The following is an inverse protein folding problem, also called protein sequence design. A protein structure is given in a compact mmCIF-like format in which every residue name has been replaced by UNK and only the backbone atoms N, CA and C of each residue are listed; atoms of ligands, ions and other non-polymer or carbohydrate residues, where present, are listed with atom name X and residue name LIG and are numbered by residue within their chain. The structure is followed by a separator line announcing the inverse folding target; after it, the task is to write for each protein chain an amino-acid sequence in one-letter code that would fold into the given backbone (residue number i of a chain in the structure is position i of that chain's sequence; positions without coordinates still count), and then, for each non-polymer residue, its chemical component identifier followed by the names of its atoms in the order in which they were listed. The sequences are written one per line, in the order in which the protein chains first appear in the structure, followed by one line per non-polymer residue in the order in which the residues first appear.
data_IF_368242292341
#
_entry.id   IF_368242292341
#
_cell.length_a   1.000
_cell.length_b   1.000
_cell.length_c   1.000
_cell.angle_alpha   90.00
_cell.angle_beta   90.00
_cell.angle_gamma   90.00
#
_symmetry.space_group_name_H-M   'P 1'
#
loop_
_entity.id
_entity.type
_entity.pdbx_description
1 polymer ?
#
# COMPACT_ATOMS: atom_id res chain seq x y z
N UNK A 1 21.82 19.67 17.23
CA UNK A 1 20.53 19.96 17.85
C UNK A 1 19.74 18.72 17.79
N UNK A 2 18.99 18.45 18.72
CA UNK A 2 18.15 17.37 18.56
C UNK A 2 16.56 17.81 17.99
N UNK A 3 16.42 17.90 16.23
CA UNK A 3 15.13 18.71 15.57
C UNK A 3 13.74 18.11 16.44
N UNK A 4 13.10 18.01 17.30
CA UNK A 4 12.13 17.76 18.13
C UNK A 4 10.81 18.46 17.93
N UNK A 5 9.56 18.08 17.89
CA UNK A 5 8.53 18.74 17.65
C UNK A 5 7.20 17.87 18.48
N UNK A 6 7.00 18.81 19.54
CA UNK A 6 5.95 18.23 20.27
C UNK A 6 4.42 17.88 19.18
N UNK A 7 4.21 16.58 19.71
CA UNK A 7 2.93 16.35 18.78
C UNK A 7 1.70 15.51 20.18
N UNK A 8 0.70 16.58 19.71
CA UNK A 8 -0.68 15.99 21.12
C UNK A 8 -1.17 14.95 20.30
N UNK A 9 -1.39 13.45 21.23
CA UNK A 9 -1.99 12.53 20.43
C UNK A 9 -3.35 12.78 22.26
N UNK A 10 -4.49 11.24 21.54
CA UNK A 10 -5.18 10.91 22.05
C UNK A 10 -4.81 10.02 23.52
N UNK A 11 -4.89 10.28 24.31
CA UNK A 11 -5.00 8.87 25.48
C UNK A 11 -5.12 7.56 24.83
N UNK A 12 -5.90 7.91 23.65
CA UNK A 12 -6.58 6.48 23.36
C UNK A 12 -5.72 5.63 22.47
N UNK A 13 -5.11 6.59 21.53
CA UNK A 13 -4.29 6.62 20.53
C UNK A 13 -2.82 5.84 21.53
N UNK A 14 -2.27 6.83 22.30
CA UNK A 14 -1.07 6.30 23.08
C UNK A 14 -1.49 5.01 23.69
N UNK A 15 -2.26 4.73 24.05
CA UNK A 15 -2.77 3.38 24.94
C UNK A 15 -2.53 2.18 23.97
N UNK A 16 -2.84 2.50 22.41
CA UNK A 16 -2.80 1.36 21.54
C UNK A 16 -1.18 1.45 20.68
N UNK A 17 -0.64 2.51 20.63
CA UNK A 17 0.58 2.97 20.52
C UNK A 17 1.44 1.39 21.79
N UNK A 18 1.12 1.70 23.26
CA UNK A 18 2.05 0.97 23.49
C UNK A 18 1.92 -0.65 23.22
N UNK A 19 0.86 -0.71 22.71
CA UNK A 19 0.03 -2.32 22.57
C UNK A 19 0.89 -2.76 21.42
N UNK A 20 1.31 -1.80 20.51
CA UNK A 20 1.49 -2.22 18.93
C UNK A 20 3.27 -2.56 19.40
N UNK A 21 3.83 -2.10 20.31
CA UNK A 21 5.13 -1.91 20.66
C UNK A 21 5.77 -3.96 20.58
N UNK A 22 6.53 -3.98 19.31
CA UNK A 22 7.14 -5.60 19.16
C UNK A 22 7.73 -5.78 20.42
N UNK A 23 8.67 -4.60 21.07
CA UNK A 23 9.60 -4.86 22.30
C UNK A 23 9.87 -3.65 23.39
N UNK A 24 10.43 -4.39 24.38
CA UNK A 24 10.17 -3.19 25.68
C UNK A 24 10.99 -1.75 25.41
N UNK A 25 12.02 -2.09 24.75
CA UNK A 25 12.63 -0.86 24.44
C UNK A 25 12.52 0.14 23.38
N UNK A 26 11.59 -0.41 22.83
CA UNK A 26 11.42 0.09 21.42
C UNK A 26 10.82 1.43 21.66
N UNK A 27 11.09 3.04 21.02
CA UNK A 27 10.58 3.93 21.01
C UNK A 27 9.37 4.22 20.15
N UNK A 28 8.72 5.53 20.59
CA UNK A 28 7.63 5.29 19.68
C UNK A 28 7.46 6.02 18.85
N UNK A 29 9.00 7.11 18.20
CA UNK A 29 9.36 7.19 17.17
C UNK A 29 9.58 6.48 15.98
N UNK A 30 10.45 5.19 16.74
CA UNK A 30 10.44 3.95 15.60
C UNK A 30 9.28 3.14 15.34
N UNK A 31 8.78 3.33 15.78
CA UNK A 31 7.07 2.44 15.88
C UNK A 31 6.13 3.75 14.61
N UNK A 32 6.49 4.84 15.34
CA UNK A 32 5.77 5.93 14.21
C UNK A 32 6.92 5.67 12.37
N UNK A 33 7.99 5.87 12.90
CA UNK A 33 8.75 5.49 11.53
C UNK A 33 8.19 4.49 10.47
N UNK A 34 8.36 3.28 11.17
CA UNK A 34 7.86 2.24 10.75
C UNK A 34 6.49 1.72 9.98
N UNK A 35 5.57 2.59 10.82
CA UNK A 35 4.21 2.48 10.19
C UNK A 35 3.95 3.02 9.29
N UNK A 36 4.93 4.43 9.11
CA UNK A 36 4.62 5.99 8.17
C UNK A 36 5.16 4.77 6.73
N UNK A 37 6.35 4.17 6.93
CA UNK A 37 6.86 3.43 5.80
C UNK A 37 6.06 2.70 5.23
N UNK A 38 5.56 1.78 5.89
CA UNK A 38 4.31 0.66 5.51
C UNK A 38 3.53 1.48 4.91
N UNK A 39 2.86 2.15 5.49
CA UNK A 39 2.19 3.18 4.71
C UNK A 39 2.13 4.15 3.28
N UNK A 40 3.12 4.36 3.18
CA UNK A 40 3.73 5.51 2.36
C UNK A 40 4.09 4.05 1.02
N UNK A 41 4.66 2.49 1.15
CA UNK A 41 4.71 1.94 0.08
C UNK A 41 4.00 0.67 0.25
N UNK A 42 2.35 0.74 0.92
CA UNK A 42 1.05 0.30 0.56
C UNK A 42 0.42 0.86 -0.45
N UNK A 43 0.48 2.57 -0.26
CA UNK A 43 -0.21 3.41 -1.19
C UNK A 43 0.66 3.49 -2.41
N UNK A 44 2.29 3.42 -2.60
CA UNK A 44 2.56 3.15 -3.38
C UNK A 44 2.31 2.17 -4.33
N UNK A 45 1.96 1.17 -3.97
CA UNK A 45 1.68 -0.38 -4.15
C UNK A 45 0.43 -0.18 -5.01
N UNK A 46 -0.77 0.19 -4.05
CA UNK A 46 -2.52 0.21 -4.23
C UNK A 46 -2.29 0.94 -5.92
N UNK A 47 -1.37 1.73 -6.12
CA UNK A 47 -1.34 2.83 -7.21
C UNK A 47 -0.52 2.45 -8.70
N UNK A 48 0.32 1.39 -8.13
CA UNK A 48 0.43 0.68 -8.89
C UNK A 48 0.02 -0.65 -9.27
N UNK A 49 -0.93 -1.19 -8.33
CA UNK A 49 -1.99 -2.36 -8.40
C UNK A 49 -2.83 -1.80 -9.48
N UNK A 50 -3.08 -0.64 -9.34
CA UNK A 50 -4.27 0.20 -10.39
C UNK A 50 -4.08 0.33 -11.22
N UNK A 51 -2.67 0.70 -11.37
CA UNK A 51 -1.98 1.22 -12.60
C UNK A 51 -1.93 0.22 -14.18
N UNK A 52 -1.49 -1.20 -13.08
CA UNK A 52 -1.35 -2.78 -14.58
C UNK A 52 -2.35 -3.22 -14.14
N UNK A 53 -3.40 -3.23 -13.43
CA UNK A 53 -4.84 -3.98 -13.90
C UNK A 53 -5.30 -2.80 -14.59
N UNK A 54 -5.41 -1.47 -14.79
CA UNK A 54 -5.83 -0.57 -16.12
C UNK A 54 -5.01 -0.98 -17.52
N UNK A 55 -3.58 -1.47 -17.35
CA UNK A 55 -3.27 -1.55 -18.83
C UNK A 55 -3.24 -2.88 -19.24
N UNK A 56 -3.31 -4.05 -18.01
CA UNK A 56 -3.96 -5.15 -18.34
C UNK A 56 -5.41 -5.32 -18.98
N UNK A 57 -5.85 -4.64 -18.80
CA UNK A 57 -8.05 -4.44 -19.13
C UNK A 57 -7.45 -4.28 -20.80
N UNK A 58 -6.85 -2.79 -20.98
CA UNK A 58 -6.30 -2.54 -22.12
C UNK A 58 -5.95 -3.16 -23.45
N UNK A 59 -5.04 -4.02 -22.87
CA UNK A 59 -4.31 -5.68 -23.62
C UNK A 59 -4.79 -6.08 -23.72
N UNK A 60 -5.73 -7.11 -22.79
CA UNK A 60 -7.45 -8.22 -23.20
C UNK A 60 -7.98 -7.82 -24.01
N UNK A 61 -8.34 -6.43 -23.82
CA UNK A 61 -9.21 -5.54 -24.94
C UNK A 61 -8.37 -5.85 -26.77
N UNK A 62 -7.41 -5.67 -26.55
CA UNK A 62 -6.57 -6.18 -27.76
C UNK A 62 -6.70 -7.54 -27.97
N UNK A 63 -6.33 -8.60 -27.30
CA UNK A 63 -6.13 -9.80 -27.90
C UNK A 63 -7.75 -10.10 -28.31
N UNK A 64 -8.70 -9.43 -27.36
CA UNK A 64 -9.52 -10.12 -27.22
C UNK A 64 -10.89 -10.19 -28.26
N UNK A 65 -10.42 -8.86 -29.13
CA UNK A 65 -11.38 -8.00 -30.05
C UNK A 65 -10.68 -8.51 -31.90
N UNK A 66 -9.90 -9.36 -31.66
CA UNK A 66 -8.76 -9.59 -32.86
C UNK A 66 -9.60 -10.61 -33.60
N UNK A 67 -9.83 -10.29 -35.17
CA UNK A 67 -10.64 -11.34 -36.31
C UNK A 67 -9.99 -12.93 -35.99
N UNK A 68 -8.92 -13.25 -35.37
CA UNK A 68 -8.35 -14.79 -35.38
C UNK A 68 -9.84 -15.34 -34.25
N UNK A 69 -9.76 -14.88 -33.18
CA UNK A 69 -10.85 -15.53 -32.19
C UNK A 69 -12.32 -16.05 -32.84
N UNK A 70 -12.21 -15.58 -34.05
CA UNK A 70 -13.44 -16.02 -34.52
C UNK A 70 -13.24 -17.38 -35.40
N UNK A 71 -12.12 -17.61 -35.98
CA UNK A 71 -11.44 -19.01 -36.02
C UNK A 71 -11.47 -20.78 -35.09
N UNK A 72 -11.65 -19.95 -33.99
CA UNK A 72 -11.58 -20.71 -32.82
C UNK A 72 -12.79 -21.54 -32.50
N UNK A 73 -13.98 -20.25 -32.49
CA UNK A 73 -15.28 -20.89 -32.59
C UNK A 73 -16.02 -21.90 -33.75
N UNK A 74 -15.34 -21.68 -34.68
CA UNK A 74 -15.67 -22.52 -36.32
C UNK A 74 -15.23 -24.25 -35.81
N UNK A 75 -14.39 -24.54 -34.99
CA UNK A 75 -13.40 -26.08 -35.04
C UNK A 75 -13.80 -26.92 -33.65
#
# INVERSE_FOLDING_TARGET
MVEQSTILLDKRLIEMLKKAREHPRQTYNNLIEKMVKLFIDAKQKNQYDEFLHKIQQEKMKEIWDNEEDEVWENA
#
